data_IF_015074305235
#
_entry.id   IF_015074305235
#
_cell.length_a   1.000
_cell.length_b   1.000
_cell.length_c   1.000
_cell.angle_alpha   90.00
_cell.angle_beta   90.00
_cell.angle_gamma   90.00
#
_symmetry.space_group_name_H-M   'P 1'
#
loop_
_entity.id
_entity.type
_entity.pdbx_description
1 polymer ?
#
# COMPACT_ATOMS: atom_id res chain seq x y z
N UNK A 1 22.17 18.93 13.21
CA UNK A 1 22.33 17.94 11.80
C UNK A 1 22.23 18.67 10.57
N UNK A 2 23.13 18.57 10.06
CA UNK A 2 22.87 19.59 8.58
C UNK A 2 22.39 18.97 7.62
N UNK A 3 21.35 19.64 7.09
CA UNK A 3 20.88 19.12 6.06
C UNK A 3 21.06 19.69 4.58
N UNK A 4 22.55 20.72 4.26
CA UNK A 4 23.37 20.91 3.15
C UNK A 4 23.22 19.62 2.32
N UNK A 5 23.52 18.14 2.76
CA UNK A 5 24.03 17.37 2.07
C UNK A 5 22.66 16.78 1.26
N UNK A 6 21.45 17.02 1.36
CA UNK A 6 20.50 17.10 0.79
C UNK A 6 20.41 18.07 -0.64
N UNK A 7 21.13 18.68 -0.80
CA UNK A 7 20.94 20.21 -1.73
C UNK A 7 20.95 19.90 -3.56
N UNK A 8 21.72 18.40 -3.35
CA UNK A 8 22.19 17.58 -4.96
C UNK A 8 21.60 16.55 -5.14
N UNK A 9 20.19 16.39 -4.62
CA UNK A 9 19.40 14.97 -4.73
C UNK A 9 18.75 15.41 -6.16
N UNK A 10 19.16 15.01 -7.41
CA UNK A 10 18.53 14.83 -8.29
C UNK A 10 17.39 13.98 -8.39
N UNK A 11 16.49 13.87 -7.89
CA UNK A 11 15.58 12.88 -7.69
C UNK A 11 15.14 11.85 -8.70
N UNK A 12 15.73 10.71 -8.06
CA UNK A 12 15.50 9.34 -9.13
C UNK A 12 14.48 9.67 -9.80
N UNK A 13 13.74 8.77 -10.37
CA UNK A 13 12.52 7.89 -11.28
C UNK A 13 11.71 7.74 -9.47
N UNK A 14 10.54 8.15 -9.47
CA UNK A 14 9.52 8.14 -8.69
C UNK A 14 9.40 6.05 -8.91
N UNK A 15 9.65 5.42 -8.00
CA UNK A 15 9.46 3.70 -8.32
C UNK A 15 8.57 3.16 -7.24
N UNK A 16 8.50 4.03 -6.34
CA UNK A 16 7.44 3.40 -5.25
C UNK A 16 6.05 4.45 -5.49
N UNK A 17 4.76 3.71 -6.65
CA UNK A 17 3.47 4.65 -6.68
C UNK A 17 3.33 5.76 -5.40
N UNK A 18 3.24 6.78 -5.74
CA UNK A 18 2.31 8.14 -5.00
C UNK A 18 1.10 7.84 -4.49
N UNK A 19 0.58 6.79 -4.19
CA UNK A 19 -0.82 6.57 -3.63
C UNK A 19 -0.94 5.58 -2.84
N UNK A 20 -1.91 6.44 -1.27
CA UNK A 20 -2.39 5.45 -0.09
C UNK A 20 -3.52 4.95 -0.32
N UNK A 21 -3.25 3.22 0.16
CA UNK A 21 -4.42 2.53 0.03
C UNK A 21 -4.54 2.23 1.41
N UNK A 22 -6.52 2.31 1.70
CA UNK A 22 -6.39 1.61 2.96
C UNK A 22 -8.30 0.81 2.43
N UNK A 23 -8.21 -0.60 3.23
CA UNK A 23 -9.60 -1.56 3.20
C UNK A 23 -10.22 -0.93 4.48
N UNK A 24 -11.55 -1.04 3.88
CA UNK A 24 -12.66 -1.06 4.98
C UNK A 24 -14.02 -2.24 4.30
N UNK A 25 -14.67 -2.38 5.20
CA UNK A 25 -16.08 -2.99 4.82
C UNK A 25 -16.71 -2.00 3.55
N UNK A 26 -16.96 -0.87 4.40
CA UNK A 26 -17.63 0.08 3.92
C UNK A 26 -17.06 1.75 3.47
N UNK A 27 -17.58 2.15 2.65
CA UNK A 27 -16.99 3.57 2.83
C UNK A 27 -17.30 4.62 3.98
N UNK A 28 -18.43 4.25 4.50
CA UNK A 28 -18.79 4.53 6.15
C UNK A 28 -17.90 3.98 7.02
N UNK A 29 -16.90 4.35 7.72
CA UNK A 29 -16.31 3.99 8.71
C UNK A 29 -16.45 4.42 9.99
N UNK A 30 -16.46 3.48 11.14
CA UNK A 30 -16.52 3.98 12.76
C UNK A 30 -15.60 5.29 12.80
N UNK A 31 -16.45 6.34 14.02
CA UNK A 31 -15.84 7.40 14.09
C UNK A 31 -14.71 7.44 14.97
N UNK A 32 -14.19 6.72 15.62
CA UNK A 32 -12.78 6.19 16.48
C UNK A 32 -11.95 6.34 15.18
N UNK A 33 -12.18 5.94 13.87
CA UNK A 33 -10.70 5.73 12.95
C UNK A 33 -10.97 7.37 12.42
N UNK A 34 -11.50 8.26 11.95
CA UNK A 34 -11.54 9.70 11.91
C UNK A 34 -10.46 9.99 12.01
N UNK A 35 -9.98 10.03 13.21
CA UNK A 35 -8.25 10.35 13.23
C UNK A 35 -7.09 9.68 12.70
N UNK A 36 -7.56 8.82 12.60
CA UNK A 36 -6.20 7.67 12.38
C UNK A 36 -6.48 8.15 10.69
N UNK A 37 -7.36 8.29 9.86
CA UNK A 37 -7.62 8.44 7.96
C UNK A 37 -7.45 9.64 8.11
N UNK A 38 -8.02 10.88 9.22
CA UNK A 38 -7.57 12.23 8.19
C UNK A 38 -6.24 12.46 8.54
N UNK A 39 -5.42 11.58 9.89
CA UNK A 39 -4.28 11.99 9.87
C UNK A 39 -3.13 11.55 8.22
N UNK A 40 -3.41 10.27 7.86
CA UNK A 40 -3.16 9.82 6.77
C UNK A 40 -3.28 11.02 5.63
N UNK A 41 -4.56 11.09 5.38
CA UNK A 41 -4.87 12.37 4.33
C UNK A 41 -4.02 13.52 4.16
N UNK A 42 -4.02 14.09 5.51
CA UNK A 42 -3.86 15.71 5.73
C UNK A 42 -2.40 15.51 5.35
N UNK A 43 -1.73 14.90 6.09
CA UNK A 43 -0.23 14.61 6.13
C UNK A 43 0.55 14.35 4.58
N UNK A 44 -0.61 13.84 3.94
CA UNK A 44 0.00 13.36 2.51
C UNK A 44 -0.09 13.74 1.56
N UNK A 45 -1.52 14.92 1.49
CA UNK A 45 -1.80 15.40 0.89
C UNK A 45 -1.56 16.40 -0.67
N UNK A 46 -0.19 16.20 -0.38
CA UNK A 46 0.45 17.20 -1.96
C UNK A 46 1.70 16.44 -2.17
N UNK A 47 1.70 15.06 -1.48
CA UNK A 47 2.95 14.24 -2.40
C UNK A 47 2.04 12.84 -2.48
N UNK A 48 1.02 12.07 -2.04
CA UNK A 48 0.37 11.02 -2.44
C UNK A 48 -0.83 11.19 -2.51
N UNK A 49 -1.82 10.34 -3.91
CA UNK A 49 -2.82 10.40 -3.78
C UNK A 49 -3.63 9.22 -2.91
N UNK A 50 -4.81 9.41 -2.17
CA UNK A 50 -5.86 8.63 -1.10
C UNK A 50 -6.22 7.78 -1.65
N UNK A 51 -6.35 6.56 -1.53
CA UNK A 51 -7.50 5.61 -2.16
C UNK A 51 -8.23 4.68 -1.10
N UNK A 52 -9.35 4.56 -1.03
CA UNK A 52 -10.17 3.41 -0.10
C UNK A 52 -10.68 2.55 -0.93
N UNK A 53 -10.78 1.58 -0.24
CA UNK A 53 -11.21 0.29 -1.27
C UNK A 53 -12.71 -0.56 -0.13
N UNK A 54 -13.24 -0.60 -0.40
CA UNK A 54 -14.79 -1.29 0.08
C UNK A 54 -14.54 -2.91 -0.42
N UNK A 55 -15.31 -3.69 0.41
CA UNK A 55 -15.13 -5.22 0.49
C UNK A 55 -15.61 -5.20 -1.10
N UNK A 56 -16.79 -4.60 -1.81
CA UNK A 56 -17.29 -4.32 -3.05
C UNK A 56 -16.33 -4.22 -3.94
N UNK A 57 -15.05 -2.95 -3.83
CA UNK A 57 -14.57 -2.53 -4.27
C UNK A 57 -13.27 -4.28 -4.29
N UNK A 58 -12.75 -4.24 -3.48
CA UNK A 58 -12.33 -5.87 -3.56
C UNK A 58 -12.27 -7.16 -4.33
N UNK A 59 -13.24 -7.39 -4.23
CA UNK A 59 -14.28 -8.80 -5.10
C UNK A 59 -14.15 -8.03 -6.34
N UNK A 60 -14.49 -6.73 -6.68
CA UNK A 60 -14.57 -5.87 -8.15
C UNK A 60 -13.05 -6.05 -9.17
N UNK A 61 -12.08 -5.93 -8.14
CA UNK A 61 -10.66 -5.80 -8.26
C UNK A 61 -10.06 -7.32 -8.67
N UNK A 62 -10.04 -8.11 -7.83
CA UNK A 62 -9.40 -9.39 -7.77
C UNK A 62 -9.97 -10.12 -8.62
N UNK A 63 -11.50 -10.07 -9.25
CA UNK A 63 -12.70 -11.08 -9.98
C UNK A 63 -12.36 -10.30 -11.47
N UNK A 64 -11.47 -9.01 -11.85
CA UNK A 64 -10.99 -8.40 -12.72
C UNK A 64 -9.80 -8.86 -13.03
N UNK A 65 -8.62 -8.48 -12.28
CA UNK A 65 -7.01 -9.00 -12.05
C UNK A 65 -6.87 -10.68 -12.00
N UNK A 66 -7.00 -11.00 -11.56
CA UNK A 66 -6.98 -12.34 -10.96
C UNK A 66 -8.26 -13.38 -10.84
N UNK A 67 -9.23 -13.37 -12.02
CA UNK A 67 -10.11 -14.33 -11.90
C UNK A 67 -10.12 -15.89 -11.70
N UNK A 68 -9.19 -16.55 -11.68
CA UNK A 68 -8.83 -18.06 -11.44
C UNK A 68 -9.05 -18.12 -9.78
N UNK A 69 -8.05 -17.23 -9.53
CA UNK A 69 -8.12 -17.22 -7.59
C UNK A 69 -9.81 -16.61 -7.11
N UNK A 70 -10.01 -16.03 -7.63
CA UNK A 70 -11.26 -14.79 -7.26
C UNK A 70 -12.51 -16.12 -7.09
N UNK A 71 -12.59 -17.28 -8.21
CA UNK A 71 -13.56 -17.62 -7.88
C UNK A 71 -13.19 -18.97 -7.37
N UNK A 72 -11.63 -19.22 -7.12
CA UNK A 72 -11.96 -21.09 -6.72
C UNK A 72 -11.27 -20.44 -4.66
N UNK A 73 -10.80 -19.53 -4.78
CA UNK A 73 -10.03 -19.12 -3.66
C UNK A 73 -10.78 -18.03 -2.50
N UNK A 74 -11.14 -16.96 -3.51
CA UNK A 74 -11.05 -15.73 -2.50
C UNK A 74 -12.42 -15.82 -2.03
N UNK A 75 -13.18 -16.04 -2.98
CA UNK A 75 -14.94 -15.97 -2.42
C UNK A 75 -14.99 -16.82 -1.76
N UNK A 76 -14.45 -17.77 -1.47
CA UNK A 76 -14.53 -19.28 -0.15
C UNK A 76 -13.85 -18.95 1.15
N UNK A 77 -13.12 -17.83 0.82
CA UNK A 77 -12.60 -17.33 2.44
C UNK A 77 -13.99 -17.33 3.41
N UNK A 78 -13.91 -17.77 4.43
CA UNK A 78 -14.89 -18.22 5.50
C UNK A 78 -14.70 -16.76 6.55
N UNK A 79 -13.29 -16.02 6.33
CA UNK A 79 -13.90 -14.94 6.91
C UNK A 79 -13.27 -13.77 6.19
N UNK A 80 -13.43 -12.48 6.08
CA UNK A 80 -13.36 -11.03 5.56
C UNK A 80 -11.98 -10.68 5.83
N UNK A 81 -11.18 -11.15 7.12
CA UNK A 81 -9.71 -10.85 7.03
C UNK A 81 -9.15 -11.68 6.27
N UNK A 82 -9.09 -12.56 5.98
CA UNK A 82 -8.38 -13.36 4.89
C UNK A 82 -8.64 -12.88 3.65
N UNK A 83 -9.77 -12.28 3.31
CA UNK A 83 -10.27 -11.64 1.75
C UNK A 83 -9.19 -10.08 1.68
N UNK A 84 -9.49 -9.60 3.28
CA UNK A 84 -8.32 -8.65 3.40
C UNK A 84 -7.14 -8.70 3.39
N UNK A 85 -6.13 -9.84 3.88
CA UNK A 85 -4.88 -10.03 3.87
C UNK A 85 -4.36 -10.05 2.32
N UNK A 86 -5.26 -11.45 1.80
CA UNK A 86 -4.84 -11.63 0.66
C UNK A 86 -5.20 -10.51 -0.77
N UNK A 87 -6.30 -9.52 -0.80
CA UNK A 87 -6.71 -8.54 -1.24
C UNK A 87 -5.13 -7.91 -1.34
N UNK A 88 -4.28 -7.27 -0.15
CA UNK A 88 -3.26 -6.71 0.07
C UNK A 88 -2.32 -7.07 -0.80
N UNK A 89 -1.76 -7.98 -1.18
CA UNK A 89 -0.95 -8.83 -1.81
C UNK A 89 -1.40 -8.41 -3.63
N UNK A 90 -2.76 -8.73 -3.64
CA UNK A 90 -2.84 -8.62 -5.21
C UNK A 90 -2.83 -7.04 -5.41
N UNK A 91 -3.48 -6.42 -4.56
CA UNK A 91 -3.80 -5.05 -4.90
C UNK A 91 -1.98 -4.37 -5.05
N UNK A 92 -1.06 -4.58 -3.77
CA UNK A 92 0.33 -4.05 -4.30
C UNK A 92 1.02 -4.98 -5.30
N UNK A 93 0.61 -5.96 -5.88
CA UNK A 93 1.39 -6.43 -7.52
C UNK A 93 1.12 -5.53 -8.25
N UNK A 94 -0.06 -5.42 -8.56
CA UNK A 94 -1.02 -4.81 -9.43
C UNK A 94 -0.59 -3.11 -9.86
N UNK A 95 -1.00 -2.41 -8.91
CA UNK A 95 -0.86 -0.98 -8.60
C UNK A 95 0.38 -0.42 -7.64
N UNK A 96 1.01 -1.47 -7.11
CA UNK A 96 2.19 -0.95 -6.37
C UNK A 96 1.50 0.01 -4.98
N UNK A 97 2.75 0.99 -4.30
CA UNK A 97 2.42 2.21 -3.76
C UNK A 97 2.12 1.91 -2.45
N UNK A 98 1.83 2.09 -1.33
CA UNK A 98 1.79 2.53 0.31
C UNK A 98 0.23 1.63 0.69
N UNK A 99 0.20 0.57 1.18
CA UNK A 99 -0.93 -0.03 1.84
C UNK A 99 -0.83 0.59 3.37
N UNK A 100 -1.82 1.34 4.16
CA UNK A 100 -2.00 0.99 5.95
C UNK A 100 -3.25 0.74 6.44
N UNK A 101 -3.04 -0.03 7.29
CA UNK A 101 -4.56 -0.39 7.97
C UNK A 101 -5.19 0.68 8.55
N UNK A 102 -6.54 0.83 9.06
CA UNK A 102 -7.62 1.66 8.87
C UNK A 102 -7.05 2.43 9.91
N UNK A 103 -7.33 1.71 11.10
CA UNK A 103 -6.60 2.61 12.27
C UNK A 103 -5.58 2.84 12.85
N UNK A 104 -4.60 2.95 11.39
CA UNK A 104 -3.28 3.29 11.87
C UNK A 104 -3.18 4.54 10.90
N UNK A 105 -2.51 5.72 12.05
CA UNK A 105 -2.51 6.80 11.57
C UNK A 105 -1.25 7.26 10.87
N UNK A 106 -0.99 8.59 10.09
CA UNK A 106 0.45 9.22 10.11
C UNK A 106 0.54 10.46 11.47
N UNK A 107 2.31 10.08 11.94
CA UNK A 107 2.23 11.56 12.85
C UNK A 107 3.22 11.77 12.15
N UNK A 108 4.04 11.78 10.66
CA UNK A 108 4.65 12.78 9.58
C UNK A 108 4.22 12.41 8.23
N UNK A 109 4.94 13.03 7.63
CA UNK A 109 4.48 12.76 6.28
C UNK A 109 5.08 11.30 5.36
N UNK A 110 4.71 10.60 4.76
CA UNK A 110 5.63 9.39 4.21
C UNK A 110 6.27 9.65 2.96
N UNK A 111 6.82 11.50 2.88
CA UNK A 111 7.46 11.40 1.47
C UNK A 111 8.68 11.08 1.85
N UNK A 112 9.44 11.16 3.02
CA UNK A 112 10.84 11.03 3.45
C UNK A 112 11.04 9.48 4.05
N UNK A 113 10.32 9.05 4.28
CA UNK A 113 10.04 7.51 4.67
C UNK A 113 10.26 6.70 2.97
N UNK A 114 9.44 7.09 2.45
CA UNK A 114 9.73 6.23 0.72
C UNK A 114 10.87 6.73 -0.19
N UNK A 115 11.73 7.80 0.21
CA UNK A 115 12.74 8.95 -0.66
C UNK A 115 13.83 8.31 0.33
N UNK A 116 13.85 7.81 1.38
CA UNK A 116 14.87 6.96 2.53
C UNK A 116 15.16 5.55 1.53
N UNK A 117 13.69 4.64 1.23
CA UNK A 117 13.80 3.53 1.01
C UNK A 117 14.32 3.20 -0.25
N UNK A 118 14.00 4.30 -1.27
CA UNK A 118 14.60 4.69 -2.58
C UNK A 118 15.84 4.73 -2.51
N UNK A 119 16.33 5.33 -1.98
CA UNK A 119 17.56 5.73 -1.78
C UNK A 119 18.94 4.33 -1.34
N UNK A 120 18.55 3.52 0.09
CA UNK A 120 18.78 2.36 0.21
C UNK A 120 18.71 1.64 -0.44
N UNK A 121 18.31 0.84 -1.24
CA UNK A 121 18.37 0.04 -2.10
C UNK A 121 18.14 0.57 -3.60
N UNK A 122 19.08 1.50 -4.30
CA UNK A 122 18.70 2.35 -5.94
C UNK A 122 18.36 1.83 -6.47
N UNK A 123 19.34 0.01 -6.86
CA UNK A 123 19.14 -1.18 -7.97
C UNK A 123 18.37 -2.03 -7.88
N UNK A 124 17.72 -1.62 -6.71
CA UNK A 124 17.12 -3.27 -6.67
C UNK A 124 15.30 -3.61 -7.91
N UNK A 125 14.84 -4.06 -8.17
CA UNK A 125 13.82 -3.70 -9.19
C UNK A 125 12.81 -4.50 -7.88
N UNK A 126 12.96 -4.92 -7.25
CA UNK A 126 12.02 -5.71 -5.92
C UNK A 126 11.91 -4.77 -4.61
N UNK A 127 11.86 -3.31 -4.47
CA UNK A 127 11.59 -3.14 -3.32
C UNK A 127 10.71 -3.26 -2.83
N UNK A 128 10.39 -3.98 -1.59
CA UNK A 128 9.09 -4.49 -0.54
C UNK A 128 9.87 -4.13 0.97
N UNK A 129 9.59 -2.77 1.64
CA UNK A 129 9.39 -3.01 2.94
C UNK A 129 8.56 -3.59 3.47
N UNK A 130 8.69 -4.87 4.66
CA UNK A 130 7.53 -5.38 5.49
C UNK A 130 8.51 -4.53 7.34
N UNK A 131 7.80 -3.77 8.30
CA UNK A 131 8.43 -3.23 9.31
C UNK A 131 8.60 -4.47 10.01
N UNK A 132 9.80 -4.76 10.60
CA UNK A 132 9.36 -6.05 11.60
C UNK A 132 9.41 -5.64 12.58
N UNK A 133 8.24 -5.75 13.09
CA UNK A 133 7.81 -5.95 14.76
C UNK A 133 8.04 -7.00 15.92
N UNK A 134 8.60 -6.77 16.82
CA UNK A 134 8.61 -7.45 18.54
C UNK A 134 7.51 -8.76 18.51
N UNK A 135 7.52 -9.79 18.68
CA UNK A 135 6.69 -11.04 19.21
C UNK A 135 5.32 -11.29 18.44
N UNK A 136 5.42 -12.58 17.96
CA UNK A 136 4.65 -13.08 17.50
C UNK A 136 3.70 -12.35 15.53
N UNK A 137 4.41 -12.83 14.61
CA UNK A 137 3.80 -12.21 13.58
C UNK A 137 3.90 -11.66 12.44
N UNK A 138 4.41 -11.81 11.51
CA UNK A 138 4.50 -11.03 10.22
C UNK A 138 2.92 -10.22 10.11
N UNK A 139 2.84 -8.91 11.29
CA UNK A 139 1.74 -8.41 11.03
C UNK A 139 2.28 -6.90 9.34
N UNK A 140 0.92 -7.51 8.59
CA UNK A 140 0.89 -6.50 7.24
C UNK A 140 0.42 -5.29 7.77
N UNK A 141 0.73 -4.98 8.30
CA UNK A 141 0.36 -3.04 8.87
C UNK A 141 0.63 -2.48 7.75
N UNK A 142 1.91 -2.58 7.20
CA UNK A 142 2.93 -1.74 5.77
C UNK A 142 3.13 -2.53 4.71
N UNK A 143 2.43 -2.35 3.61
CA UNK A 143 3.56 -2.98 2.72
C UNK A 143 4.09 -1.54 1.55
N UNK A 144 4.86 -1.73 0.74
CA UNK A 144 5.07 -0.96 -0.44
C UNK A 144 6.28 -0.97 -1.36
N UNK A 145 5.59 -1.73 -2.69
CA UNK A 145 6.32 -1.94 -3.54
C UNK A 145 6.09 -1.47 -4.61
N UNK A 146 7.16 -1.39 -5.86
CA UNK A 146 7.27 -1.25 -7.05
C UNK A 146 5.67 -1.54 -7.81
N UNK A 147 5.43 -0.98 -9.03
CA UNK A 147 4.40 -1.36 -9.79
C UNK A 147 4.95 -2.86 -10.58
N UNK A 148 4.50 -4.03 -10.67
CA UNK A 148 4.88 -5.22 -11.59
C UNK A 148 4.44 -4.97 -13.09
N UNK A 149 4.34 -4.04 -13.62
CA UNK A 149 3.78 -4.18 -15.48
C UNK A 149 4.81 -4.57 -16.34
N UNK A 150 5.17 -6.35 -16.29
CA UNK A 150 5.50 -6.58 -17.56
C UNK A 150 4.53 -7.88 -17.36
N UNK A 151 3.60 -7.69 -17.61
CA UNK A 151 2.63 -9.00 -17.95
C UNK A 151 2.99 -8.74 -19.67
N UNK A 152 3.57 -9.92 -20.03
CA UNK A 152 4.45 -10.02 -21.45
C UNK A 152 2.77 -10.78 -22.19
N UNK A 153 2.32 -10.02 -22.93
CA UNK A 153 1.18 -9.82 -23.86
C UNK A 153 1.43 -11.16 -24.83
N UNK A 154 0.65 -11.87 -25.05
CA UNK A 154 0.81 -13.30 -25.78
C UNK A 154 0.17 -12.59 -26.82
N UNK A 155 0.96 -12.56 -28.16
CA UNK A 155 -0.10 -12.48 -29.55
C UNK A 155 -0.54 -13.88 -29.56
#
# INVERSE_FOLDING_TARGET
>A
MDLSRYANVTWPRQRVPRVIHQTYRTYDIPAIWNTSVQSVITMNAGDFKYRRWSHADMDAFVQQHEPHFYRNTFVNYRYDMQRIDSFRYVLMFYLGGIYIDMDNGCHRPLREFVATMEALDPDSPHLALFPAEDTFGVQTDFVAPPSYKHIVTHS
#
